data_IF_610504668906
#
_entry.id   IF_610504668906
#
_cell.length_a   1.000
_cell.length_b   1.000
_cell.length_c   1.000
_cell.angle_alpha   90.00
_cell.angle_beta   90.00
_cell.angle_gamma   90.00
#
_symmetry.space_group_name_H-M   'P 1'
#
loop_
_entity.id
_entity.type
_entity.pdbx_description
1 polymer ?
#
# COMPACT_ATOMS: atom_id res chain seq x y z
N UNK A 1 -3.33 -17.44 31.41
CA UNK A 1 -2.63 -17.60 29.99
C UNK A 1 -0.95 -17.43 29.93
N UNK A 2 -0.11 -17.16 31.27
CA UNK A 2 1.48 -17.70 31.09
C UNK A 2 1.49 -19.19 31.01
N UNK A 3 0.91 -19.78 31.28
CA UNK A 3 1.49 -21.43 31.08
C UNK A 3 1.39 -22.16 29.75
N UNK A 4 0.20 -21.31 29.26
CA UNK A 4 0.04 -22.24 27.61
C UNK A 4 1.72 -20.66 26.91
N UNK A 5 1.78 -19.95 27.25
CA UNK A 5 3.05 -19.17 26.05
C UNK A 5 4.24 -19.70 26.55
N UNK A 6 4.37 -20.45 28.19
CA UNK A 6 5.68 -20.83 28.65
C UNK A 6 5.64 -22.20 27.52
N UNK A 7 4.91 -22.79 27.83
CA UNK A 7 4.65 -24.42 26.34
C UNK A 7 4.64 -24.26 25.04
N UNK A 8 4.50 -22.75 24.60
CA UNK A 8 4.88 -22.79 23.13
C UNK A 8 6.02 -22.27 22.98
N UNK A 9 7.08 -21.37 24.06
CA UNK A 9 8.31 -20.62 23.86
C UNK A 9 9.03 -22.49 24.13
N UNK A 10 8.64 -23.16 24.89
CA UNK A 10 9.62 -24.51 24.97
C UNK A 10 9.75 -25.38 24.13
N UNK A 11 9.07 -25.64 22.77
CA UNK A 11 8.77 -25.96 21.38
C UNK A 11 10.09 -25.32 20.96
N UNK A 12 11.41 -25.42 20.59
CA UNK A 12 12.81 -24.55 19.89
C UNK A 12 12.36 -24.70 18.57
N UNK A 13 12.31 -26.13 18.11
CA UNK A 13 11.62 -26.75 16.97
C UNK A 13 10.19 -25.89 16.17
N UNK A 14 9.42 -25.62 16.67
CA UNK A 14 8.13 -24.99 16.52
C UNK A 14 7.76 -23.40 16.43
N UNK A 15 8.78 -22.65 17.31
CA UNK A 15 8.63 -21.90 17.48
C UNK A 15 9.29 -20.31 16.70
N UNK A 16 10.62 -20.92 15.58
CA UNK A 16 11.11 -20.01 15.04
C UNK A 16 10.22 -20.25 13.58
N UNK A 17 9.65 -21.12 13.22
CA UNK A 17 9.18 -21.57 12.00
C UNK A 17 7.29 -20.74 12.04
N UNK A 18 7.01 -20.33 13.40
CA UNK A 18 5.83 -19.65 14.02
C UNK A 18 6.17 -18.10 13.32
N UNK A 19 7.11 -17.52 14.31
CA UNK A 19 7.26 -16.43 13.93
C UNK A 19 7.78 -15.81 12.51
N UNK A 20 8.75 -16.93 11.65
CA UNK A 20 8.92 -16.70 10.64
C UNK A 20 7.08 -16.72 9.76
N UNK A 21 6.39 -17.18 10.12
CA UNK A 21 5.10 -17.73 9.24
C UNK A 21 3.89 -16.15 9.64
N UNK A 22 4.18 -15.67 11.14
CA UNK A 22 3.29 -14.68 11.26
C UNK A 22 4.26 -13.24 10.95
N UNK A 23 5.75 -12.97 10.97
CA UNK A 23 6.00 -11.99 10.45
C UNK A 23 5.83 -12.12 8.44
N UNK A 24 5.76 -12.91 7.56
CA UNK A 24 5.74 -13.18 6.68
C UNK A 24 4.10 -12.74 5.99
N UNK A 25 3.16 -12.97 6.63
CA UNK A 25 1.95 -12.47 6.66
C UNK A 25 1.59 -11.00 6.93
N UNK A 26 1.75 -10.64 8.30
CA UNK A 26 2.04 -9.49 8.72
C UNK A 26 2.76 -8.68 7.17
N UNK A 27 4.04 -8.63 6.69
CA UNK A 27 4.07 -8.22 6.31
C UNK A 27 3.62 -7.88 4.49
N UNK A 28 3.23 -9.14 4.30
CA UNK A 28 2.07 -9.46 3.01
C UNK A 28 1.12 -8.48 3.46
N UNK A 29 0.80 -8.54 4.52
CA UNK A 29 -0.99 -7.67 4.45
C UNK A 29 -0.76 -5.73 4.57
N UNK A 30 0.73 -5.43 5.25
CA UNK A 30 1.26 -4.12 5.07
C UNK A 30 1.24 -3.77 3.64
N UNK A 31 1.76 -4.63 2.64
CA UNK A 31 1.73 -4.60 1.49
C UNK A 31 0.71 -4.18 0.46
N UNK A 32 0.21 -5.21 0.70
CA UNK A 32 -1.33 -5.18 0.18
C UNK A 32 -2.48 -3.82 0.14
N UNK A 33 -2.29 -3.64 1.88
CA UNK A 33 -3.12 -2.38 2.26
C UNK A 33 -2.51 -1.15 1.55
N UNK A 34 -1.29 -1.12 1.59
CA UNK A 34 -0.27 0.03 0.77
C UNK A 34 -0.34 0.43 -0.85
N UNK A 35 -0.63 -0.90 -1.20
CA UNK A 35 -0.54 -1.11 -2.76
C UNK A 35 -2.42 -0.34 -2.80
N UNK A 36 -3.38 -0.69 -2.49
CA UNK A 36 -5.14 -0.58 -2.33
C UNK A 36 -5.02 0.57 -1.92
N UNK A 37 -4.77 1.22 -0.84
CA UNK A 37 -4.59 2.74 -0.63
C UNK A 37 -3.86 3.68 -1.92
N UNK A 38 -2.80 3.45 -2.40
CA UNK A 38 -2.33 4.36 -3.41
C UNK A 38 -3.13 3.91 -4.69
N UNK A 39 -3.64 2.97 -5.24
CA UNK A 39 -4.73 2.46 -6.53
C UNK A 39 -5.61 3.65 -5.81
N UNK A 40 -6.33 3.52 -5.18
CA UNK A 40 -7.59 4.43 -4.41
C UNK A 40 -7.09 6.02 -4.71
N UNK A 41 -6.46 6.57 -4.15
CA UNK A 41 -6.00 7.89 -4.25
C UNK A 41 -5.49 8.03 -5.57
N UNK A 42 -4.62 7.64 -6.58
CA UNK A 42 -4.83 7.75 -8.35
C UNK A 42 -6.06 7.85 -8.71
N UNK A 43 -7.16 6.92 -8.48
CA UNK A 43 -8.29 7.22 -9.01
C UNK A 43 -8.88 8.49 -8.88
N UNK A 44 -8.93 8.41 -7.48
CA UNK A 44 -9.22 9.82 -6.81
C UNK A 44 -8.62 11.03 -7.50
N UNK A 45 -7.46 11.30 -7.67
CA UNK A 45 -6.99 12.24 -8.32
C UNK A 45 -6.87 12.63 -9.47
N UNK A 46 -7.08 11.30 -10.67
CA UNK A 46 -7.69 11.53 -11.91
C UNK A 46 -9.23 12.01 -11.70
N UNK A 47 -10.35 11.80 -11.45
CA UNK A 47 -11.44 12.30 -10.68
C UNK A 47 -11.23 13.34 -10.90
N UNK A 48 -10.55 13.75 -9.78
CA UNK A 48 -10.26 15.85 -9.37
C UNK A 48 -9.82 16.24 -10.38
N UNK A 49 -8.68 15.95 -11.39
CA UNK A 49 -9.04 16.34 -12.17
C UNK A 49 -9.55 16.61 -13.51
N UNK A 50 -10.25 15.70 -13.77
CA UNK A 50 -11.19 15.94 -14.63
C UNK A 50 -12.66 16.63 -14.23
N UNK A 51 -12.37 17.13 -12.76
CA UNK A 51 -14.00 17.96 -12.56
C UNK A 51 -13.27 19.42 -12.67
N UNK A 52 -11.78 19.53 -12.01
CA UNK A 52 -10.70 20.85 -12.27
C UNK A 52 -10.90 21.10 -13.58
N UNK A 53 -11.19 20.30 -15.00
CA UNK A 53 -10.53 20.63 -16.24
C UNK A 53 -11.78 20.99 -16.84
N UNK A 54 -13.09 20.39 -15.89
CA UNK A 54 -14.38 20.45 -16.41
C UNK A 54 -15.06 22.19 -15.90
N UNK A 55 -14.41 22.47 -14.71
CA UNK A 55 -14.80 23.89 -13.96
C UNK A 55 -13.85 25.03 -14.66
N UNK A 56 -12.40 24.21 -15.58
CA UNK A 56 -11.95 25.68 -16.20
C UNK A 56 -10.99 25.80 -15.29
N UNK A 57 -10.67 25.77 -13.94
CA UNK A 57 -9.85 25.95 -12.67
C UNK A 57 -8.91 25.28 -13.38
N UNK A 58 -8.08 24.34 -13.85
CA UNK A 58 -6.94 23.94 -15.03
C UNK A 58 -7.02 23.35 -16.32
N UNK A 59 -6.00 23.92 -17.14
CA UNK A 59 -5.89 24.11 -18.12
C UNK A 59 -5.55 22.43 -18.39
N UNK A 60 -6.29 21.62 -19.50
CA UNK A 60 -6.08 20.21 -20.27
C UNK A 60 -4.51 19.94 -20.15
N UNK A 61 -3.70 20.95 -20.77
CA UNK A 61 -2.52 20.09 -20.67
C UNK A 61 -1.59 20.51 -19.32
N UNK A 62 -2.04 21.21 -18.53
CA UNK A 62 -1.60 20.90 -17.50
C UNK A 62 -1.93 19.80 -16.72
N UNK A 63 -3.16 19.30 -16.86
CA UNK A 63 -3.65 17.67 -16.08
C UNK A 63 -2.69 16.95 -16.78
N UNK A 64 -2.28 16.82 -18.03
CA UNK A 64 -1.88 16.03 -18.97
C UNK A 64 -0.32 15.73 -18.15
N UNK A 65 0.19 16.91 -17.42
CA UNK A 65 1.07 17.02 -16.91
C UNK A 65 1.66 16.54 -15.65
N UNK A 66 0.41 16.29 -14.54
CA UNK A 66 -0.03 15.90 -13.57
C UNK A 66 -0.08 14.61 -13.65
N UNK A 67 -0.62 13.86 -14.57
CA UNK A 67 -1.17 12.91 -14.90
C UNK A 67 0.26 11.65 -15.43
N UNK A 68 1.24 12.79 -16.27
CA UNK A 68 2.43 11.84 -16.43
C UNK A 68 3.33 12.07 -15.73
N UNK A 69 3.45 13.12 -14.64
CA UNK A 69 4.49 13.15 -13.30
C UNK A 69 3.80 12.31 -12.37
N UNK A 70 2.65 11.53 -11.85
CA UNK A 70 2.33 11.14 -11.29
C UNK A 70 2.72 9.38 -11.96
N UNK A 71 2.86 9.16 -13.07
CA UNK A 71 3.38 8.04 -13.40
C UNK A 71 5.13 7.21 -13.28
N UNK A 72 5.56 8.45 -13.75
CA UNK A 72 7.07 8.86 -13.81
C UNK A 72 7.54 7.87 -12.05
N UNK A 73 7.14 8.41 -11.17
CA UNK A 73 7.39 8.41 -9.67
C UNK A 73 7.12 7.23 -9.56
N UNK A 74 6.59 6.04 -10.10
CA UNK A 74 6.47 4.94 -9.92
C UNK A 74 7.28 4.16 -10.94
N UNK A 75 8.39 4.40 -11.57
CA UNK A 75 8.91 3.63 -12.61
C UNK A 75 10.43 3.52 -11.81
N UNK A 76 10.55 4.52 -10.18
CA UNK A 76 11.97 5.07 -10.26
C UNK A 76 12.10 4.19 -8.50
N UNK A 77 10.95 2.71 -8.31
CA UNK A 77 11.61 2.33 -6.90
C UNK A 77 10.86 0.85 -7.45
#
# INVERSE_FOLDING_TARGET
>A
MDSLIHDLIKNEEAFIPLLIFIGVITLVLIKSAAQIMTTAARERTKREIAAYIAEGSMSPEQGERILKAGDDRQRHC
#
